data_IF_509065746773
#
_entry.id   IF_509065746773
#
_cell.length_a   1.000
_cell.length_b   1.000
_cell.length_c   1.000
_cell.angle_alpha   90.00
_cell.angle_beta   90.00
_cell.angle_gamma   90.00
#
_symmetry.space_group_name_H-M   'P 1'
#
loop_
_entity.id
_entity.type
_entity.pdbx_description
1 polymer ?
#
# COMPACT_ATOMS: atom_id res chain seq x y z
N UNK A 1 6.27 -10.32 4.30
CA UNK A 1 6.73 -10.54 2.01
C UNK A 1 6.66 -8.87 2.20
N UNK A 2 7.21 -8.03 1.49
CA UNK A 2 7.19 -6.71 0.96
C UNK A 2 7.05 -6.64 -0.24
N UNK A 3 6.44 -5.64 -0.54
CA UNK A 3 5.74 -5.47 -2.07
C UNK A 3 5.92 -3.88 -1.71
N UNK A 4 5.80 -3.19 -3.15
CA UNK A 4 5.58 -1.48 -3.61
C UNK A 4 4.28 -1.53 -4.34
N UNK A 5 3.33 -0.70 -3.55
CA UNK A 5 1.97 -0.29 -3.94
C UNK A 5 2.07 0.97 -4.90
N UNK A 6 1.78 0.97 -6.10
CA UNK A 6 1.60 2.35 -6.96
C UNK A 6 0.36 2.49 -6.82
N UNK A 7 0.26 3.79 -6.08
CA UNK A 7 -1.53 4.41 -6.10
C UNK A 7 -1.31 5.51 -6.44
N UNK A 8 -2.40 5.77 -7.55
CA UNK A 8 -2.56 7.21 -8.78
C UNK A 8 -3.97 7.27 -8.87
N UNK A 9 -4.72 8.50 -8.24
CA UNK A 9 -5.83 8.44 -8.26
C UNK A 9 -6.09 10.00 -8.07
N UNK A 10 -7.54 10.59 -8.31
CA UNK A 10 -7.98 11.70 -8.03
C UNK A 10 -8.37 11.88 -6.57
N UNK A 11 -8.34 13.08 -5.84
CA UNK A 11 -9.05 13.48 -4.63
C UNK A 11 -9.21 14.96 -4.52
N UNK A 12 -10.46 15.09 -3.77
CA UNK A 12 -10.89 16.06 -3.34
C UNK A 12 -10.37 16.50 -2.10
N UNK A 13 -10.00 17.99 -2.10
CA UNK A 13 -8.84 18.89 -1.39
C UNK A 13 -9.22 20.25 -1.08
N UNK A 14 -10.41 20.54 0.19
CA UNK A 14 -10.80 22.13 -0.03
C UNK A 14 -11.75 22.54 -0.96
N UNK A 15 -12.22 21.06 -1.61
CA UNK A 15 -13.04 21.39 -2.92
C UNK A 15 -12.28 21.80 -4.10
N UNK A 16 -11.05 21.29 -4.11
CA UNK A 16 -10.16 21.13 -5.03
C UNK A 16 -9.72 20.21 -6.35
N UNK A 17 -10.18 19.14 -6.91
CA UNK A 17 -10.11 18.01 -7.44
C UNK A 17 -8.11 18.08 -7.79
N UNK A 18 -7.65 17.26 -6.87
CA UNK A 18 -6.15 16.77 -6.98
C UNK A 18 -5.77 15.43 -7.24
N UNK A 19 -4.73 15.49 -8.15
CA UNK A 19 -3.81 14.16 -8.81
C UNK A 19 -3.09 14.04 -7.76
N UNK A 20 -2.99 12.90 -7.10
CA UNK A 20 -2.50 12.02 -6.16
C UNK A 20 -1.69 10.84 -6.70
N UNK A 21 -0.40 11.07 -6.51
CA UNK A 21 0.06 9.59 -6.92
C UNK A 21 1.22 9.38 -6.14
N UNK A 22 1.81 8.25 -5.49
CA UNK A 22 2.87 7.58 -5.09
C UNK A 22 3.25 6.64 -4.84
N UNK A 23 4.23 5.82 -4.54
CA UNK A 23 4.55 4.82 -4.56
C UNK A 23 5.70 4.31 -2.68
N UNK A 24 4.05 3.68 -2.44
CA UNK A 24 4.28 3.30 -1.06
C UNK A 24 4.89 1.77 -0.79
N UNK A 25 6.09 1.62 -0.15
CA UNK A 25 6.46 0.44 0.53
C UNK A 25 5.39 -0.16 1.17
N UNK A 26 5.11 -1.33 1.44
CA UNK A 26 4.40 -2.10 2.22
C UNK A 26 4.55 -3.33 2.74
N UNK A 27 3.87 -3.81 3.68
CA UNK A 27 4.39 -5.32 4.50
C UNK A 27 3.60 -6.02 4.60
N UNK A 28 3.43 -6.78 4.27
CA UNK A 28 2.41 -8.16 4.75
C UNK A 28 2.88 -9.45 5.33
N UNK A 29 2.33 -9.67 6.13
CA UNK A 29 2.60 -10.85 7.46
C UNK A 29 1.60 -11.98 7.55
N UNK A 30 1.96 -12.86 7.70
CA UNK A 30 1.05 -14.36 7.97
C UNK A 30 0.38 -14.37 6.59
N UNK A 31 -1.14 -14.55 7.13
CA UNK A 31 -2.24 -14.78 5.94
C UNK A 31 -1.93 -13.94 4.88
N UNK A 32 -2.32 -12.74 5.25
CA UNK A 32 -1.87 -11.67 4.07
C UNK A 32 -0.53 -11.74 3.15
N UNK A 33 0.41 -12.06 3.79
CA UNK A 33 1.46 -12.45 2.89
C UNK A 33 1.10 -13.85 2.19
N UNK A 34 0.82 -14.56 2.29
CA UNK A 34 0.13 -15.64 1.39
C UNK A 34 -0.48 -15.57 0.08
N UNK A 35 -1.81 -14.33 0.58
CA UNK A 35 -2.56 -14.09 -0.53
C UNK A 35 -2.15 -13.21 -1.03
N UNK A 36 -0.80 -12.09 -1.05
CA UNK A 36 -0.01 -11.34 -1.92
C UNK A 36 0.72 -12.16 -2.46
N UNK A 37 1.25 -13.07 -1.70
CA UNK A 37 2.27 -14.02 -3.02
C UNK A 37 1.76 -14.36 -4.24
N UNK A 38 0.23 -14.41 -4.14
CA UNK A 38 -0.55 -15.12 -5.11
C UNK A 38 -0.90 -13.98 -6.52
N UNK A 39 -0.26 -12.84 -5.85
CA UNK A 39 -0.66 -11.32 -7.16
C UNK A 39 0.54 -11.67 -7.98
N UNK A 40 0.08 -11.08 -9.24
CA UNK A 40 1.50 -10.50 -10.42
C UNK A 40 0.98 -8.93 -10.10
N UNK A 41 2.61 -9.02 -10.54
CA UNK A 41 3.17 -7.15 -10.93
C UNK A 41 2.06 -6.86 -11.93
N UNK A 42 1.63 -5.64 -11.72
CA UNK A 42 0.90 -4.82 -12.32
C UNK A 42 -0.98 -5.10 -12.05
N UNK A 43 -0.62 -5.89 -11.43
CA UNK A 43 -2.54 -6.04 -10.77
C UNK A 43 -2.88 -5.21 -9.80
N UNK A 44 -4.07 -4.66 -10.47
CA UNK A 44 -4.82 -3.95 -9.14
C UNK A 44 -5.01 -4.32 -8.02
N UNK A 45 -5.05 -3.94 -6.99
CA UNK A 45 -5.56 -4.18 -5.48
C UNK A 45 -5.56 -3.16 -5.08
N UNK A 46 -6.79 -4.17 -3.69
CA UNK A 46 -7.22 -2.86 -2.20
C UNK A 46 -6.02 -3.58 -1.09
N UNK A 47 -5.69 -3.29 -0.86
CA UNK A 47 -4.98 -2.80 0.45
C UNK A 47 -5.59 -1.99 2.02
N UNK A 48 -5.83 -2.68 2.84
CA UNK A 48 -5.84 -1.75 4.08
C UNK A 48 -5.30 -2.81 4.80
N UNK A 49 -4.70 -2.04 6.19
CA UNK A 49 -4.30 -1.80 7.43
C UNK A 49 -3.58 -0.45 7.58
N UNK A 50 -2.44 -0.62 8.18
CA UNK A 50 -1.81 0.84 9.21
C UNK A 50 -0.72 1.31 8.52
N UNK A 51 -0.31 2.27 8.90
CA UNK A 51 1.12 3.21 8.31
C UNK A 51 1.89 3.12 9.14
N UNK A 52 3.08 2.69 9.39
CA UNK A 52 4.52 2.80 10.53
C UNK A 52 5.36 3.76 10.23
N UNK A 53 6.60 3.80 10.81
CA UNK A 53 7.72 4.17 10.33
C UNK A 53 8.16 3.09 10.06
N UNK A 54 9.50 3.00 8.76
CA UNK A 54 10.08 1.73 8.27
C UNK A 54 11.04 0.96 9.82
N UNK A 55 11.54 1.93 10.26
CA UNK A 55 12.63 1.23 11.66
C UNK A 55 12.44 2.36 12.49
N UNK A 56 12.97 2.61 13.43
CA UNK A 56 13.33 3.30 14.68
C UNK A 56 14.37 4.46 13.86
N UNK A 57 15.37 3.79 12.58
CA UNK A 57 16.12 5.06 12.17
C UNK A 57 15.93 5.79 10.52
N UNK A 58 14.92 4.91 10.64
CA UNK A 58 14.04 4.69 8.91
C UNK A 58 12.71 5.70 8.68
N UNK A 59 12.56 7.07 9.16
CA UNK A 59 11.17 7.62 9.05
C UNK A 59 10.37 7.75 7.91
N UNK A 60 10.94 6.70 6.62
CA UNK A 60 9.75 6.55 5.62
C UNK A 60 8.88 5.41 5.93
N UNK A 61 7.95 5.83 5.60
CA UNK A 61 6.35 5.43 5.85
C UNK A 61 5.97 3.79 5.43
N UNK A 62 6.11 2.99 5.83
CA UNK A 62 5.16 1.61 5.28
C UNK A 62 4.12 0.88 5.62
N UNK A 63 2.90 1.14 4.70
CA UNK A 63 1.80 0.30 5.03
C UNK A 63 1.91 -1.04 5.53
N UNK A 64 1.66 -1.45 6.67
CA UNK A 64 1.52 -2.68 7.25
C UNK A 64 0.19 -3.00 7.03
N UNK A 65 0.29 -4.42 6.12
CA UNK A 65 -1.00 -4.67 5.38
C UNK A 65 -1.58 -5.87 6.04
N UNK A 66 -2.54 -6.15 6.84
CA UNK A 66 -3.97 -6.96 7.09
C UNK A 66 -4.71 -7.58 6.38
N UNK A 67 -5.04 -6.93 5.34
CA UNK A 67 -5.93 -7.66 3.83
C UNK A 67 -5.13 -7.25 2.85
N UNK A 68 -5.63 -7.64 1.80
CA UNK A 68 -5.30 -7.42 0.22
C UNK A 68 -5.78 -8.43 -0.45
N UNK A 69 -6.60 -7.98 -1.29
CA UNK A 69 -7.95 -8.43 -2.44
C UNK A 69 -7.20 -7.75 -4.10
N UNK A 70 -7.66 -8.43 -5.01
CA UNK A 70 -7.82 -7.99 -5.98
C UNK A 70 -8.54 -7.12 -6.31
N UNK A 71 -8.38 -6.07 -7.63
CA UNK A 71 -9.96 -5.12 -7.50
C UNK A 71 -10.72 -5.52 -8.80
#
# INVERSE_FOLDING_TARGET
MALKIRHASTQLEAGIARQVQCDIPALALGAAAQQANNLQLGQRVKAEGFLAQRSLRITQLVLHIDNIKLE
#
